data_IF_707665792560
#
_entry.id   IF_707665792560
#
_cell.length_a   1.000
_cell.length_b   1.000
_cell.length_c   1.000
_cell.angle_alpha   90.00
_cell.angle_beta   90.00
_cell.angle_gamma   90.00
#
_symmetry.space_group_name_H-M   'P 1'
#
loop_
_entity.id
_entity.type
_entity.pdbx_description
1 polymer ?
#
# COMPACT_ATOMS: atom_id res chain seq x y z
N UNK A 1 -25.23 -5.15 -6.23
CA UNK A 1 -24.90 -5.26 -4.89
C UNK A 1 -24.02 -4.71 -3.96
N UNK A 2 -23.86 -4.03 -2.89
CA UNK A 2 -23.24 -3.26 -2.28
C UNK A 2 -22.10 -4.80 -1.49
N UNK A 3 -21.15 -4.42 -2.04
CA UNK A 3 -20.14 -5.54 -1.18
C UNK A 3 -20.27 -5.68 0.01
N UNK A 4 -20.59 -6.39 0.78
CA UNK A 4 -20.92 -6.49 2.43
C UNK A 4 -19.09 -6.34 2.87
N UNK A 5 -17.72 -6.54 2.18
CA UNK A 5 -16.82 -6.93 2.41
C UNK A 5 -16.13 -5.73 2.28
N UNK A 6 -16.95 -4.27 1.44
CA UNK A 6 -16.26 -3.24 1.55
C UNK A 6 -16.65 -2.13 3.06
N UNK A 7 -15.79 -2.36 3.64
CA UNK A 7 -16.50 -1.66 4.87
C UNK A 7 -16.47 -0.13 4.93
N UNK A 8 -16.00 0.41 3.92
CA UNK A 8 -16.02 1.64 3.54
C UNK A 8 -17.74 2.13 3.78
N UNK A 9 -18.51 1.40 3.27
CA UNK A 9 -19.81 1.27 3.11
C UNK A 9 -20.91 1.07 4.53
N UNK A 10 -19.72 1.10 5.63
CA UNK A 10 -20.87 0.42 6.78
C UNK A 10 -21.16 1.91 7.58
N UNK A 11 -22.23 1.81 8.38
CA UNK A 11 -22.59 3.21 8.60
C UNK A 11 -21.78 3.85 9.44
N UNK A 12 -21.13 2.90 10.18
CA UNK A 12 -20.51 3.92 11.25
C UNK A 12 -18.77 4.46 10.41
N UNK A 13 -18.63 4.03 9.15
CA UNK A 13 -17.45 4.48 8.80
C UNK A 13 -18.03 6.02 7.33
N UNK A 14 -19.66 5.65 6.96
CA UNK A 14 -20.12 6.70 6.60
C UNK A 14 -20.73 7.95 7.06
N UNK A 15 -21.02 7.56 8.96
CA UNK A 15 -21.58 8.45 9.69
C UNK A 15 -20.27 9.18 10.07
N UNK A 16 -18.69 8.87 9.92
CA UNK A 16 -17.74 9.56 10.64
C UNK A 16 -16.86 10.47 9.42
N UNK A 17 -17.18 10.00 7.95
CA UNK A 17 -16.91 10.71 6.69
C UNK A 17 -18.08 11.50 6.44
N UNK A 18 -19.18 11.83 6.62
CA UNK A 18 -20.02 12.65 6.48
C UNK A 18 -19.70 13.97 7.71
N UNK A 19 -19.69 13.44 8.97
CA UNK A 19 -19.19 14.24 10.17
C UNK A 19 -18.45 15.36 9.89
N UNK A 20 -17.30 15.17 8.81
CA UNK A 20 -15.98 15.35 8.20
C UNK A 20 -16.55 16.01 7.07
N UNK A 21 -17.27 16.52 6.53
CA UNK A 21 -17.95 17.20 4.98
C UNK A 21 -17.50 18.38 5.17
N UNK A 22 -16.69 19.05 6.26
CA UNK A 22 -16.72 20.26 5.72
C UNK A 22 -15.09 20.74 5.47
N UNK A 23 -14.18 19.59 6.08
CA UNK A 23 -12.83 19.54 5.47
C UNK A 23 -12.14 20.01 4.47
N UNK A 24 -11.04 20.52 4.02
CA UNK A 24 -10.88 21.41 2.52
C UNK A 24 -10.15 20.08 1.52
N UNK A 25 -9.82 20.45 0.20
CA UNK A 25 -9.94 19.31 -0.52
C UNK A 25 -8.39 18.62 -0.69
N UNK A 26 -7.92 19.14 0.24
CA UNK A 26 -6.28 18.17 0.95
C UNK A 26 -6.26 17.54 1.97
N UNK A 27 -7.43 17.47 2.67
CA UNK A 27 -7.58 16.12 3.37
C UNK A 27 -8.36 15.15 3.32
N UNK A 28 -8.16 14.08 3.52
CA UNK A 28 -8.26 12.43 3.39
C UNK A 28 -9.52 12.31 3.49
N UNK A 29 -10.32 13.15 4.29
CA UNK A 29 -11.80 13.02 4.40
C UNK A 29 -12.14 13.42 3.32
N UNK A 30 -12.29 14.35 2.57
CA UNK A 30 -12.69 15.04 1.20
C UNK A 30 -12.41 14.02 -0.10
N UNK A 31 -11.39 13.51 0.15
CA UNK A 31 -10.82 12.23 -0.84
C UNK A 31 -12.13 11.14 -0.90
N UNK A 32 -12.32 10.63 1.04
CA UNK A 32 -13.37 9.64 1.48
C UNK A 32 -14.49 9.77 0.95
N UNK A 33 -14.98 10.97 1.33
CA UNK A 33 -16.09 11.36 0.85
C UNK A 33 -16.77 11.32 -0.85
N UNK A 34 -15.72 12.07 -1.61
CA UNK A 34 -15.71 11.66 -2.85
C UNK A 34 -15.82 10.51 -3.20
N UNK A 35 -14.88 9.37 -3.12
CA UNK A 35 -15.06 8.58 -3.12
C UNK A 35 -16.52 7.99 -2.92
N UNK A 36 -17.30 8.03 -1.70
CA UNK A 36 -18.27 7.53 -2.03
C UNK A 36 -19.50 7.94 -2.87
N UNK A 37 -19.41 9.23 -2.83
CA UNK A 37 -20.47 9.66 -3.87
C UNK A 37 -19.68 8.89 -5.34
N UNK A 38 -18.74 8.95 -5.55
CA UNK A 38 -18.76 8.56 -6.72
C UNK A 38 -18.52 6.80 -6.98
N UNK A 39 -19.40 6.18 -6.35
CA UNK A 39 -19.13 4.73 -5.68
C UNK A 39 -19.13 4.03 -7.19
N UNK A 40 -19.27 4.08 -8.42
CA UNK A 40 -19.17 3.26 -9.77
C UNK A 40 -17.86 3.90 -10.01
N UNK A 41 -17.10 4.85 -9.88
CA UNK A 41 -15.92 5.14 -10.50
C UNK A 41 -14.59 4.51 -9.19
N UNK A 42 -15.05 4.81 -8.42
CA UNK A 42 -13.77 4.52 -7.89
C UNK A 42 -14.07 3.26 -6.32
N UNK A 43 -15.32 2.21 -6.59
CA UNK A 43 -16.05 1.13 -5.98
C UNK A 43 -15.06 -0.13 -5.79
N UNK A 44 -13.97 -0.39 -6.12
CA UNK A 44 -12.80 -1.18 -6.32
C UNK A 44 -12.49 -1.88 -4.71
N UNK A 45 -12.41 -2.79 -4.32
CA UNK A 45 -11.69 -3.31 -3.02
C UNK A 45 -10.69 -2.74 -2.88
N UNK A 46 -9.82 -3.22 -4.01
CA UNK A 46 -8.02 -3.09 -4.21
C UNK A 46 -7.25 -1.74 -4.68
N UNK A 47 -8.44 -0.68 -4.75
CA UNK A 47 -7.57 0.40 -5.46
C UNK A 47 -7.10 1.49 -4.02
N UNK A 48 -6.49 2.18 -4.04
CA UNK A 48 -5.92 2.62 -2.75
C UNK A 48 -5.96 4.05 -2.78
N UNK A 49 -6.29 4.85 -2.03
CA UNK A 49 -5.66 6.50 -2.62
C UNK A 49 -4.07 6.71 -1.98
N UNK A 50 -3.56 7.24 -3.04
CA UNK A 50 -2.13 7.94 -3.16
C UNK A 50 -1.97 9.10 -2.85
N UNK A 51 -2.74 9.62 -3.36
CA UNK A 51 -3.11 11.69 -3.07
C UNK A 51 -3.98 12.38 -3.79
N UNK A 52 -4.05 13.17 -4.11
CA UNK A 52 -4.45 14.46 -4.95
C UNK A 52 -3.49 14.89 -6.24
N UNK A 53 -4.11 14.92 -6.86
CA UNK A 53 -2.83 15.61 -8.38
C UNK A 53 -2.81 16.90 -8.33
N UNK A 54 -2.02 17.37 -8.72
CA UNK A 54 -1.95 18.60 -8.62
C UNK A 54 -2.28 19.38 -9.82
N UNK A 55 -2.48 18.57 -11.20
CA UNK A 55 -2.92 18.86 -12.63
C UNK A 55 -4.30 19.47 -12.53
N UNK A 56 -5.31 18.52 -12.00
CA UNK A 56 -6.68 17.97 -12.31
C UNK A 56 -7.37 17.81 -10.96
N UNK A 57 -6.84 18.00 -9.78
CA UNK A 57 -7.64 18.28 -8.23
C UNK A 57 -8.40 16.75 -8.28
N UNK A 58 -7.77 15.86 -8.89
CA UNK A 58 -8.45 14.60 -9.03
C UNK A 58 -7.90 13.67 -7.80
N UNK A 59 -8.46 12.84 -7.31
CA UNK A 59 -7.79 11.63 -6.27
C UNK A 59 -6.80 10.70 -7.60
N UNK A 60 -5.33 10.75 -6.90
CA UNK A 60 -4.95 9.26 -7.58
C UNK A 60 -4.43 8.17 -6.94
N UNK A 61 -4.97 7.28 -7.34
CA UNK A 61 -5.07 6.04 -6.93
C UNK A 61 -4.44 4.51 -7.08
N UNK A 62 -3.54 4.22 -6.65
CA UNK A 62 -2.84 2.91 -6.90
C UNK A 62 -3.58 1.34 -6.67
N UNK A 63 -3.74 0.78 -8.42
CA UNK A 63 -4.79 0.00 -8.51
C UNK A 63 -4.48 -1.28 -8.62
N UNK A 64 -4.86 -2.16 -8.17
CA UNK A 64 -4.31 -3.47 -8.13
C UNK A 64 -5.09 -4.96 -8.31
N UNK A 65 -6.71 -4.04 -8.91
CA UNK A 65 -7.13 -4.76 -9.64
C UNK A 65 -7.16 -5.24 -10.99
N UNK A 66 -7.58 -6.21 -11.91
CA UNK A 66 -7.53 -5.95 -13.47
C UNK A 66 -8.21 -4.77 -14.04
N UNK A 67 -8.23 -4.46 -14.80
CA UNK A 67 -9.11 -3.45 -15.39
C UNK A 67 -10.38 -3.26 -15.05
N UNK A 68 -10.74 -2.40 -13.79
CA UNK A 68 -11.59 -1.52 -13.01
C UNK A 68 -12.04 0.32 -14.73
N UNK A 69 -12.79 -0.30 -15.11
CA UNK A 69 -13.33 1.09 -16.03
C UNK A 69 -12.23 1.51 -16.95
N UNK A 70 -10.85 0.83 -17.25
CA UNK A 70 -9.91 1.22 -18.45
C UNK A 70 -8.83 1.84 -17.81
N UNK A 71 -8.96 2.04 -16.77
CA UNK A 71 -7.03 1.78 -16.00
C UNK A 71 -6.54 0.62 -15.67
N UNK A 72 -5.66 0.62 -15.92
CA UNK A 72 -4.75 -1.12 -16.28
C UNK A 72 -4.29 -0.86 -14.55
N UNK A 73 -4.13 -2.69 -14.03
CA UNK A 73 -3.69 -2.64 -12.90
C UNK A 73 -2.10 -2.17 -12.90
N UNK A 74 -1.89 -1.65 -12.03
CA UNK A 74 -0.31 -1.28 -11.53
C UNK A 74 0.20 -2.44 -11.04
N UNK A 75 1.72 -2.74 -11.06
CA UNK A 75 2.56 -3.23 -10.80
C UNK A 75 2.53 -3.79 -9.10
N UNK A 76 2.41 -4.99 -8.96
CA UNK A 76 2.61 -5.87 -7.08
C UNK A 76 3.63 -4.66 -6.15
N UNK A 77 4.32 -4.24 -6.54
CA UNK A 77 5.50 -3.52 -5.77
C UNK A 77 5.18 -2.09 -6.12
N UNK A 78 5.64 -1.48 -4.77
CA UNK A 78 5.62 0.03 -4.84
C UNK A 78 6.78 0.41 -3.82
N UNK A 79 7.69 0.88 -4.50
CA UNK A 79 8.76 1.88 -3.77
C UNK A 79 8.63 3.33 -3.27
N UNK A 80 8.43 3.83 -2.00
CA UNK A 80 8.29 5.05 -1.39
C UNK A 80 9.43 5.08 -0.52
N UNK A 81 9.98 6.58 -1.22
CA UNK A 81 10.84 7.50 -0.90
C UNK A 81 11.04 8.84 -0.18
N UNK A 82 11.79 8.83 0.98
CA UNK A 82 11.34 10.73 1.43
C UNK A 82 12.24 10.85 2.86
N UNK A 83 13.01 11.72 2.20
CA UNK A 83 14.06 12.09 3.68
C UNK A 83 12.65 12.12 5.02
N UNK A 84 13.18 12.31 6.01
CA UNK A 84 12.61 12.46 7.43
C UNK A 84 12.00 14.01 7.11
N UNK A 85 10.68 14.35 8.02
CA UNK A 85 9.88 15.25 7.79
C UNK A 85 9.63 15.39 6.58
N UNK A 86 9.93 14.79 5.32
CA UNK A 86 8.70 14.77 3.92
C UNK A 86 6.90 14.45 3.83
N UNK A 87 6.73 13.97 4.81
CA UNK A 87 5.30 13.08 5.12
C UNK A 87 5.24 11.86 4.77
N UNK A 88 6.66 10.69 4.81
CA UNK A 88 5.98 9.46 3.79
C UNK A 88 5.35 8.39 5.57
N UNK A 89 5.81 8.87 6.15
CA UNK A 89 4.87 7.97 7.34
C UNK A 89 3.80 8.53 7.07
N UNK A 90 3.19 9.56 6.95
CA UNK A 90 1.84 9.92 6.67
C UNK A 90 1.20 9.12 5.47
N UNK A 91 2.07 9.10 4.63
CA UNK A 91 1.35 8.40 3.31
C UNK A 91 1.30 6.78 3.53
N UNK A 92 2.39 6.12 4.13
CA UNK A 92 2.23 4.90 4.50
C UNK A 92 1.11 4.69 5.36
N UNK A 93 0.45 5.49 6.50
CA UNK A 93 -0.05 5.58 7.48
C UNK A 93 -1.64 5.76 6.78
N UNK A 94 -1.92 6.67 6.20
CA UNK A 94 -3.08 6.79 4.70
C UNK A 94 -3.39 5.80 4.44
N UNK A 95 -2.02 4.78 3.28
CA UNK A 95 -2.43 3.22 2.68
C UNK A 95 -3.00 2.45 3.52
N UNK A 96 -2.55 2.74 4.44
CA UNK A 96 -2.75 1.14 5.77
C UNK A 96 -3.90 1.11 5.93
N UNK A 97 -4.61 2.66 6.20
CA UNK A 97 -6.14 2.94 6.80
C UNK A 97 -7.01 2.93 5.45
N UNK A 98 -6.94 3.25 4.32
CA UNK A 98 -7.44 3.39 3.46
C UNK A 98 -7.47 1.35 2.75
N UNK A 99 -6.27 0.53 3.03
CA UNK A 99 -6.54 -0.74 2.71
C UNK A 99 -7.48 -1.52 3.53
N UNK A 100 -7.72 -1.18 5.09
CA UNK A 100 -8.25 -1.42 6.06
C UNK A 100 -9.37 -1.27 5.98
N UNK A 101 -9.80 -0.24 5.62
CA UNK A 101 -11.47 0.72 5.08
C UNK A 101 -12.25 -0.06 4.31
N UNK A 102 -11.36 -0.10 2.94
CA UNK A 102 -12.10 -0.91 1.94
C UNK A 102 -11.84 -2.52 1.65
N UNK A 103 -10.99 -3.39 2.85
CA UNK A 103 -11.44 -4.34 2.94
C UNK A 103 -11.71 -5.07 4.13
N UNK A 104 -12.89 -5.98 4.50
CA UNK A 104 -12.86 -6.82 5.62
C UNK A 104 -11.39 -7.58 5.77
N UNK A 105 -11.50 -7.77 6.87
CA UNK A 105 -10.30 -8.75 7.33
C UNK A 105 -10.74 -10.10 6.87
N UNK A 106 -11.73 -10.88 6.47
CA UNK A 106 -11.66 -11.96 5.79
C UNK A 106 -11.80 -11.67 3.62
N UNK A 107 -10.89 -10.51 3.39
CA UNK A 107 -10.47 -10.22 1.87
C UNK A 107 -9.04 -9.90 2.12
N UNK A 108 -8.25 -9.34 3.22
CA UNK A 108 -7.33 -8.76 2.80
C UNK A 108 -6.30 -8.59 4.47
N UNK A 109 -5.04 -9.14 4.16
CA UNK A 109 -4.06 -9.39 5.27
C UNK A 109 -2.84 -7.88 5.21
N UNK A 110 -2.88 -7.33 6.40
CA UNK A 110 -2.33 -6.09 6.29
C UNK A 110 -0.43 -6.25 7.22
N UNK A 111 0.57 -6.64 6.81
CA UNK A 111 1.44 -7.26 7.65
C UNK A 111 2.51 -5.55 7.54
N UNK A 112 2.54 -5.32 8.79
CA UNK A 112 3.58 -3.97 8.65
C UNK A 112 5.03 -4.21 9.64
N UNK A 113 5.93 -4.15 9.11
CA UNK A 113 7.37 -4.45 9.30
C UNK A 113 8.31 -3.04 9.55
N UNK A 114 8.84 -2.40 10.52
CA UNK A 114 9.38 -1.22 10.98
C UNK A 114 10.24 -1.96 12.26
N UNK A 115 12.07 -1.17 11.57
CA UNK A 115 12.91 -1.47 12.39
C UNK A 115 13.10 -0.32 13.34
N UNK A 116 12.61 1.04 13.15
CA UNK A 116 12.50 1.97 14.10
C UNK A 116 11.54 2.22 15.24
N UNK A 117 10.94 0.63 15.22
CA UNK A 117 9.87 0.87 16.32
C UNK A 117 8.63 1.00 16.32
N UNK A 118 7.87 1.44 15.23
CA UNK A 118 6.49 1.35 14.85
C UNK A 118 6.00 2.49 15.20
N UNK A 119 6.63 3.30 15.48
CA UNK A 119 6.49 4.80 15.88
C UNK A 119 4.88 5.33 15.37
N UNK A 120 6.04 5.52 13.50
CA UNK A 120 5.14 5.76 12.95
C UNK A 120 4.02 5.45 12.92
N UNK A 121 2.99 4.54 13.30
CA UNK A 121 1.93 3.63 12.92
C UNK A 121 1.13 3.59 14.25
N UNK A 122 1.46 4.00 15.47
CA UNK A 122 1.05 4.50 16.59
C UNK A 122 -0.02 4.16 16.60
N UNK A 123 -1.01 5.62 15.98
CA UNK A 123 -2.52 5.92 15.82
C UNK A 123 -3.17 4.93 15.21
N UNK A 124 -2.03 3.97 14.55
CA UNK A 124 -3.07 2.69 14.08
C UNK A 124 -3.20 1.27 14.73
N UNK A 125 -2.47 1.69 16.07
CA UNK A 125 -2.41 0.35 16.94
C UNK A 125 -4.30 -0.32 17.11
N UNK A 126 -4.84 0.22 17.17
CA UNK A 126 -6.28 -0.52 17.37
C UNK A 126 -6.83 -0.80 16.33
N UNK A 127 -6.20 -0.98 15.63
CA UNK A 127 -6.04 -2.25 14.00
C UNK A 127 -6.06 -3.74 14.64
N UNK A 128 -6.59 -4.29 14.59
CA UNK A 128 -6.66 -5.37 15.22
C UNK A 128 -6.39 -6.69 14.49
N UNK A 129 -6.56 -6.69 13.03
CA UNK A 129 -5.53 -7.38 12.09
C UNK A 129 -4.47 -6.62 11.49
N UNK A 130 -3.74 -5.68 12.34
CA UNK A 130 -2.63 -5.47 11.69
C UNK A 130 -1.94 -5.50 13.20
N UNK A 131 -0.62 -5.84 13.10
CA UNK A 131 0.78 -5.71 13.84
C UNK A 131 1.89 -5.45 13.48
N UNK A 132 2.52 -4.12 14.27
CA UNK A 132 3.49 -4.47 13.49
C UNK A 132 4.95 -4.65 14.01
N UNK A 133 6.06 -5.40 13.03
CA UNK A 133 6.95 -6.18 13.82
C UNK A 133 7.99 -5.52 13.71
N UNK A 134 9.11 -4.98 14.51
CA UNK A 134 10.57 -4.81 14.87
C UNK A 134 11.71 -5.42 14.87
N UNK A 135 11.67 -6.63 14.87
CA UNK A 135 12.04 -7.62 14.82
C UNK A 135 13.25 -8.53 13.66
N UNK A 136 14.12 -8.49 13.09
CA UNK A 136 14.54 -8.54 11.95
C UNK A 136 14.58 -10.01 12.03
N UNK A 137 14.60 -11.25 12.66
CA UNK A 137 14.61 -12.78 12.69
C UNK A 137 12.92 -12.96 12.34
N UNK A 138 12.32 -12.28 13.05
CA UNK A 138 10.77 -12.45 12.15
C UNK A 138 10.72 -12.03 11.01
N UNK A 139 10.91 -11.20 10.70
CA UNK A 139 10.58 -10.88 9.08
C UNK A 139 11.48 -11.08 8.33
N UNK A 140 12.53 -12.00 8.62
CA UNK A 140 13.17 -12.58 7.88
C UNK A 140 12.32 -14.21 7.57
N UNK A 141 12.21 -15.01 8.83
CA UNK A 141 10.98 -16.14 8.32
C UNK A 141 9.72 -15.65 8.10
N UNK A 142 8.92 -14.45 7.92
CA UNK A 142 8.19 -14.07 6.96
C UNK A 142 8.46 -13.95 5.77
N UNK A 143 9.38 -13.54 5.22
CA UNK A 143 9.72 -13.18 3.72
C UNK A 143 9.93 -15.03 3.27
N UNK A 144 10.43 -15.62 3.83
CA UNK A 144 10.38 -17.13 4.04
C UNK A 144 9.15 -17.64 3.57
N UNK A 145 8.21 -17.16 4.49
CA UNK A 145 7.12 -17.58 4.76
C UNK A 145 6.31 -17.41 3.04
N UNK A 146 6.79 -15.71 2.60
CA UNK A 146 5.66 -15.74 1.08
C UNK A 146 5.67 -16.36 0.13
N UNK A 147 7.72 -17.01 0.17
CA UNK A 147 7.94 -17.61 -1.01
C UNK A 147 7.12 -19.13 -0.87
N UNK A 148 7.07 -19.53 0.71
CA UNK A 148 6.77 -21.11 1.02
C UNK A 148 5.11 -21.01 0.03
N UNK A 149 4.35 -19.97 0.75
CA UNK A 149 2.64 -19.53 0.49
C UNK A 149 2.96 -19.38 -0.85
N UNK A 150 3.61 -18.65 -1.69
CA UNK A 150 3.16 -18.77 -3.23
C UNK A 150 3.38 -19.81 -4.06
N UNK A 151 4.61 -20.97 -3.44
CA UNK A 151 4.88 -21.82 -4.28
C UNK A 151 3.14 -23.17 -3.64
N UNK A 152 2.79 -22.99 -2.77
CA UNK A 152 1.63 -23.27 -2.55
C UNK A 152 0.63 -23.36 -3.15
N UNK A 153 -0.04 -21.72 -3.34
CA UNK A 153 -1.11 -21.18 -4.08
C UNK A 153 -0.91 -21.34 -5.96
N UNK A 154 0.19 -21.97 -6.15
CA UNK A 154 0.81 -22.56 -7.38
C UNK A 154 0.25 -23.57 -7.84
N UNK A 155 0.35 -24.62 -6.95
CA UNK A 155 0.38 -26.02 -7.05
C UNK A 155 -1.30 -26.32 -6.57
N UNK A 156 -1.94 -25.42 -6.40
CA UNK A 156 -3.48 -25.33 -5.39
C UNK A 156 -3.99 -24.73 -6.92
N UNK A 157 -3.25 -23.67 -7.29
CA UNK A 157 -4.28 -23.63 -8.53
C UNK A 157 -4.59 -24.42 -10.02
N UNK A 158 -3.04 -24.87 -9.87
CA UNK A 158 -2.84 -26.16 -10.78
C UNK A 158 -3.86 -27.40 -10.60
N UNK A 159 -3.68 -27.85 -9.36
CA UNK A 159 -5.14 -28.60 -9.12
C UNK A 159 -6.25 -28.61 -9.46
N UNK A 160 -6.95 -27.17 -9.42
CA UNK A 160 -8.22 -26.50 -9.18
C UNK A 160 -8.44 -25.78 -10.75
N UNK A 161 -7.51 -26.26 -11.62
CA UNK A 161 -7.33 -25.44 -13.17
C UNK A 161 -8.07 -24.06 -13.61
N UNK A 162 -7.28 -23.29 -12.50
CA UNK A 162 -7.62 -22.19 -12.02
C UNK A 162 -5.73 -21.24 -12.42
N UNK A 163 -6.28 -19.93 -12.59
CA UNK A 163 -5.37 -18.91 -12.74
C UNK A 163 -4.83 -17.67 -12.28
N UNK A 164 -5.85 -17.46 -11.26
CA UNK A 164 -6.07 -15.67 -10.43
C UNK A 164 -6.67 -16.46 -9.09
N UNK A 165 -6.15 -15.69 -8.07
CA UNK A 165 -6.40 -15.84 -6.79
C UNK A 165 -8.04 -15.73 -6.70
N UNK A 166 -8.27 -15.20 -7.39
CA UNK A 166 -10.29 -14.20 -7.23
C UNK A 166 -10.89 -15.77 -7.89
N UNK A 167 -10.23 -16.66 -8.94
CA UNK A 167 -11.08 -17.68 -9.64
C UNK A 167 -10.67 -18.80 -8.28
N UNK A 168 -9.51 -19.00 -7.92
CA UNK A 168 -9.52 -19.88 -6.90
C UNK A 168 -10.48 -19.48 -5.53
N UNK A 169 -10.41 -18.65 -5.52
CA UNK A 169 -11.44 -17.86 -3.88
C UNK A 169 -13.29 -18.28 -4.57
N UNK A 170 -13.70 -18.36 -5.97
CA UNK A 170 -14.44 -18.31 -6.26
C UNK A 170 -14.80 -20.08 -6.04
N UNK A 171 -13.89 -20.73 -5.94
CA UNK A 171 -14.27 -22.44 -6.30
C UNK A 171 -14.34 -22.59 -4.50
N UNK A 172 -13.35 -21.64 -4.02
CA UNK A 172 -13.13 -22.20 -2.38
C UNK A 172 -14.01 -22.07 -1.75
N UNK A 173 -15.10 -21.01 -1.90
CA UNK A 173 -15.73 -20.24 -1.07
C UNK A 173 -15.48 -20.02 -0.10
N UNK A 174 -16.54 -18.78 0.85
CA UNK A 174 -15.52 -18.36 2.01
C UNK A 174 -15.15 -18.44 3.01
N UNK A 175 -15.52 -19.96 3.11
CA UNK A 175 -14.40 -20.41 4.32
C UNK A 175 -13.04 -20.71 4.36
N UNK A 176 -12.52 -20.99 3.18
CA UNK A 176 -11.52 -21.29 2.58
C UNK A 176 -10.56 -20.43 1.99
N UNK A 177 -10.99 -19.30 1.63
CA UNK A 177 -10.53 -18.09 0.93
C UNK A 177 -9.22 -17.74 1.07
N UNK A 178 -8.32 -17.51 0.27
CA UNK A 178 -6.95 -17.18 0.62
C UNK A 178 -7.14 -15.65 0.52
N UNK A 179 -6.34 -14.96 1.45
CA UNK A 179 -6.34 -13.65 1.86
C UNK A 179 -5.20 -12.93 0.38
N UNK A 180 -6.01 -11.24 0.32
CA UNK A 180 -4.54 -10.67 -0.23
C UNK A 180 -3.81 -10.23 0.34
N UNK A 181 -2.80 -10.13 0.64
CA UNK A 181 -1.75 -9.60 0.98
C UNK A 181 -0.78 -8.55 1.21
N UNK A 182 -0.92 -7.33 2.04
CA UNK A 182 -0.32 -6.12 1.29
C UNK A 182 0.87 -6.60 3.11
N UNK A 183 1.78 -6.29 2.25
CA UNK A 183 2.99 -6.26 3.19
C UNK A 183 3.72 -4.89 2.90
N UNK A 184 3.88 -3.87 3.88
CA UNK A 184 4.70 -2.98 4.15
C UNK A 184 5.82 -2.83 4.96
N UNK A 185 6.96 -2.29 4.42
CA UNK A 185 8.17 -2.43 5.21
C UNK A 185 8.80 -1.36 4.92
N UNK A 186 8.76 -0.40 5.91
CA UNK A 186 9.45 1.17 6.31
C UNK A 186 10.60 0.63 6.70
N UNK A 187 11.18 2.13 6.21
CA UNK A 187 13.14 2.13 6.31
C UNK A 187 13.63 1.21 6.25
N UNK A 188 13.67 0.54 5.21
CA UNK A 188 14.03 -1.40 4.62
C UNK A 188 15.91 -1.13 4.86
N UNK A 189 16.26 0.25 4.37
CA UNK A 189 17.74 0.51 4.63
C UNK A 189 18.54 -0.06 6.09
N UNK A 190 17.62 -0.16 6.92
CA UNK A 190 18.25 -0.71 8.31
C UNK A 190 18.39 -1.67 8.29
N UNK A 191 17.71 -3.31 7.44
CA UNK A 191 17.99 -3.77 7.38
C UNK A 191 18.60 -4.33 6.48
N UNK A 192 18.71 -3.94 5.22
CA UNK A 192 19.46 -4.01 4.08
C UNK A 192 21.59 -4.43 4.20
N UNK A 193 21.52 -4.08 5.67
CA UNK A 193 23.02 -4.64 5.63
C UNK A 193 23.41 -5.61 6.10
N UNK A 194 22.07 -6.49 6.38
CA UNK A 194 22.16 -8.39 6.80
C UNK A 194 22.02 -8.28 5.65
N UNK A 195 22.62 -9.49 5.32
CA UNK A 195 23.13 -10.53 3.82
C UNK A 195 21.91 -11.25 3.64
N UNK A 196 21.45 -12.07 4.68
CA UNK A 196 20.79 -13.40 4.74
C UNK A 196 19.28 -12.34 4.55
N UNK A 197 18.90 -11.39 5.49
CA UNK A 197 17.88 -10.64 5.26
C UNK A 197 17.37 -10.66 3.63
N UNK A 198 18.47 -9.73 3.26
CA UNK A 198 18.89 -9.12 1.87
C UNK A 198 18.21 -10.48 0.87
N UNK A 199 19.13 -11.31 0.84
CA UNK A 199 18.77 -12.48 0.21
C UNK A 199 17.68 -13.04 0.64
N UNK A 200 16.38 -13.52 1.54
CA UNK A 200 15.55 -13.29 1.55
C UNK A 200 14.62 -12.66 1.63
N UNK A 201 14.86 -11.38 1.05
CA UNK A 201 14.02 -10.30 0.45
C UNK A 201 13.98 -10.73 -1.33
N UNK A 202 14.92 -10.86 -1.72
CA UNK A 202 15.42 -11.18 -3.30
C UNK A 202 14.43 -12.28 -3.33
N UNK A 203 14.52 -13.17 -2.77
CA UNK A 203 13.58 -14.47 -3.10
C UNK A 203 12.56 -14.39 -3.05
N UNK A 204 11.64 -13.44 -1.72
CA UNK A 204 10.28 -13.16 -1.57
C UNK A 204 10.14 -12.18 -3.06
N UNK A 205 10.95 -11.33 -3.37
CA UNK A 205 10.52 -10.59 -4.89
C UNK A 205 10.29 -11.03 -5.93
N UNK A 206 11.11 -12.57 -5.76
CA UNK A 206 11.67 -13.35 -7.03
C UNK A 206 10.26 -14.34 -7.52
N UNK A 207 9.75 -14.37 -6.31
CA UNK A 207 8.73 -15.31 -6.02
C UNK A 207 7.40 -14.87 -6.54
N UNK A 208 7.36 -13.17 -6.14
CA UNK A 208 6.35 -12.15 -6.19
C UNK A 208 6.25 -12.00 -7.96
N UNK A 209 7.46 -11.47 -8.37
CA UNK A 209 7.88 -11.29 -9.68
C UNK A 209 6.79 -11.98 -10.71
N UNK A 210 7.32 -13.35 -10.54
CA UNK A 210 7.20 -14.65 -11.36
C UNK A 210 5.89 -15.04 -11.49
N UNK A 211 4.74 -14.71 -9.99
CA UNK A 211 3.70 -15.15 -10.18
C UNK A 211 2.68 -14.49 -9.44
N UNK A 212 3.27 -13.24 -8.89
CA UNK A 212 2.47 -12.08 -7.56
C UNK A 212 1.27 -11.83 -8.25
N UNK A 213 0.58 -11.04 -9.51
CA UNK A 213 -0.36 -10.83 -9.57
C UNK A 213 -1.42 -11.86 -9.57
N UNK A 214 -1.43 -13.30 -10.14
CA UNK A 214 -2.27 -14.24 -9.19
C UNK A 214 -2.47 -14.50 -8.07
N UNK A 215 -0.88 -14.62 -6.98
CA UNK A 215 -1.04 -15.01 -5.89
C UNK A 215 -1.60 -13.89 -4.77
N UNK A 216 -1.65 -12.89 -5.09
CA UNK A 216 -2.30 -12.19 -3.87
C UNK A 216 -1.41 -10.99 -3.25
N UNK A 217 -0.19 -11.25 -3.05
CA UNK A 217 0.48 -10.41 -2.59
C UNK A 217 1.26 -9.19 -3.28
N UNK A 218 1.47 -8.10 -2.59
CA UNK A 218 1.51 -6.81 -2.44
C UNK A 218 2.71 -6.45 -1.89
N UNK A 219 3.96 -6.07 -1.98
CA UNK A 219 4.91 -5.55 -1.07
C UNK A 219 5.07 -4.02 -1.59
N UNK A 220 4.91 -2.91 -0.36
CA UNK A 220 5.50 -1.41 -0.54
C UNK A 220 6.96 -1.81 0.61
N UNK A 221 8.08 -1.34 -0.13
CA UNK A 221 9.01 -0.46 0.51
C UNK A 221 9.43 0.51 0.41
N UNK A 222 9.27 0.97 2.17
CA UNK A 222 9.91 2.24 2.08
C UNK A 222 11.12 3.05 3.02
N UNK A 223 12.03 3.53 2.43
CA UNK A 223 13.24 4.14 2.69
C UNK A 223 13.40 5.56 2.78
N UNK A 224 14.24 6.19 3.52
CA UNK A 224 14.80 7.65 3.35
C UNK A 224 15.82 7.81 2.75
N UNK A 225 16.45 6.84 2.51
CA UNK A 225 18.17 7.20 1.13
C UNK A 225 17.89 5.78 0.69
N UNK A 226 17.52 6.33 -0.92
CA UNK A 226 17.61 5.32 -1.84
C UNK A 226 18.83 6.33 -2.59
N UNK A 227 20.42 5.45 -2.15
CA UNK A 227 21.32 5.38 -2.59
C UNK A 227 21.71 4.17 -3.08
N UNK A 228 22.30 3.70 -4.14
CA UNK A 228 22.59 2.57 -4.23
C UNK A 228 23.74 1.60 -3.77
N UNK A 229 24.43 2.20 -2.27
CA UNK A 229 25.17 1.40 -1.56
C UNK A 229 24.24 1.06 -0.22
N UNK A 230 22.71 1.36 -0.14
CA UNK A 230 21.87 1.24 0.73
C UNK A 230 20.49 0.32 0.09
N UNK A 231 20.42 0.92 -1.15
CA UNK A 231 19.03 -0.11 -1.57
C UNK A 231 19.67 -0.46 -3.11
N UNK A 232 20.10 -1.92 -3.29
CA UNK A 232 21.26 -2.30 -4.16
C UNK A 232 19.93 -1.71 -5.53
N UNK A 233 21.00 -1.99 -6.87
CA UNK A 233 19.62 -1.81 -7.77
C UNK A 233 19.17 -3.14 -8.39
N UNK A 234 19.77 -4.39 -8.13
CA UNK A 234 19.05 -5.40 -7.64
C UNK A 234 17.82 -5.68 -7.15
N UNK A 235 17.42 -4.86 -6.21
CA UNK A 235 15.88 -4.84 -5.15
C UNK A 235 15.42 -3.60 -6.21
N UNK A 236 15.77 -2.37 -6.43
CA UNK A 236 15.04 -1.43 -6.64
C UNK A 236 14.12 -1.65 -7.69
N UNK A 237 14.73 -2.12 -9.06
CA UNK A 237 14.77 -2.38 -9.87
C UNK A 237 13.09 -3.47 -10.17
N UNK A 238 13.18 -4.17 -9.40
CA UNK A 238 11.50 -4.85 -8.89
C UNK A 238 10.38 -4.07 -8.70
N UNK A 239 10.73 -2.62 -8.30
CA UNK A 239 9.80 -1.95 -7.97
C UNK A 239 8.98 -1.04 -9.13
N UNK A 240 7.81 -1.63 -10.07
CA UNK A 240 7.34 -0.91 -11.25
C UNK A 240 6.53 0.07 -10.73
N UNK A 241 6.00 1.08 -9.61
CA UNK A 241 5.49 1.99 -8.89
C UNK A 241 6.55 2.35 -8.30
N UNK A 242 6.94 4.01 -8.44
CA UNK A 242 7.83 4.49 -7.77
C UNK A 242 6.95 5.70 -7.03
N UNK A 243 7.44 6.44 -5.80
CA UNK A 243 6.72 7.71 -5.37
C UNK A 243 7.84 8.22 -4.46
N UNK A 244 8.09 9.12 -4.99
CA UNK A 244 9.23 10.07 -3.92
C UNK A 244 8.46 11.35 -3.21
N UNK A 245 8.33 11.38 -1.88
CA UNK A 245 8.57 12.95 -1.64
C UNK A 245 9.67 13.51 -2.07
N UNK A 246 10.21 14.25 -0.81
CA UNK A 246 11.24 15.64 -0.93
C UNK A 246 12.24 14.92 -0.75
N UNK A 247 13.14 14.38 -1.42
CA UNK A 247 14.79 13.91 -1.57
C UNK A 247 15.87 15.20 -1.45
N UNK A 248 17.27 14.69 -0.86
CA UNK A 248 18.18 15.84 -0.58
C UNK A 248 18.59 16.49 -1.59
N UNK A 249 18.77 15.10 -2.57
CA UNK A 249 19.75 15.37 -4.03
C UNK A 249 19.08 14.73 -5.26
N UNK A 250 19.29 15.55 -6.50
CA UNK A 250 18.84 14.97 -7.65
C UNK A 250 19.32 13.72 -7.79
N UNK A 251 20.21 13.34 -7.41
CA UNK A 251 20.79 11.93 -8.02
C UNK A 251 20.18 10.69 -6.96
N UNK A 252 19.97 11.07 -5.70
CA UNK A 252 18.86 10.21 -4.73
C UNK A 252 17.38 10.66 -5.93
N UNK A 253 16.88 11.78 -5.99
CA UNK A 253 15.42 10.96 -7.02
C UNK A 253 15.46 10.82 -8.41
N UNK A 254 16.95 10.99 -9.00
CA UNK A 254 16.87 9.96 -10.34
C UNK A 254 17.19 8.67 -10.18
N UNK A 255 18.26 8.07 -8.78
CA UNK A 255 17.93 7.03 -8.44
C UNK A 255 16.90 6.05 -8.10
N UNK A 256 15.57 6.84 -7.14
CA UNK A 256 14.52 6.61 -6.71
C UNK A 256 13.21 6.55 -7.93
N UNK A 257 13.32 7.17 -8.96
CA UNK A 257 12.29 7.63 -9.32
C UNK A 257 12.67 7.36 -10.78
N UNK A 258 13.61 7.51 -11.26
CA UNK A 258 14.07 7.28 -13.08
C UNK A 258 14.01 8.81 -13.53
N UNK A 259 14.09 9.79 -12.83
CA UNK A 259 13.55 11.03 -13.31
C UNK A 259 14.47 11.85 -11.39
N UNK A 260 14.59 13.00 -12.48
CA UNK A 260 14.96 14.21 -11.20
C UNK A 260 13.74 15.00 -10.93
N UNK A 261 13.64 15.67 -10.27
CA UNK A 261 12.33 16.41 -9.35
C UNK A 261 12.01 16.55 -8.21
N UNK A 262 11.88 15.18 -7.56
CA UNK A 262 11.89 14.86 -5.86
C UNK A 262 12.47 15.90 -4.84
N UNK A 263 13.41 16.33 -5.28
CA UNK A 263 14.95 17.02 -4.59
C UNK A 263 14.37 18.57 -4.77
N UNK A 264 13.55 19.14 -5.78
CA UNK A 264 12.82 20.19 -5.80
C UNK A 264 11.35 20.61 -4.85
N UNK A 265 11.00 19.28 -4.65
CA UNK A 265 9.79 19.53 -3.77
C UNK A 265 10.61 20.03 -2.13
N UNK A 266 9.16 21.81 -2.26
CA UNK A 266 9.06 22.55 -1.50
C UNK A 266 8.53 22.07 0.07
N UNK A 267 7.24 21.79 -0.21
CA UNK A 267 5.80 21.82 0.47
C UNK A 267 5.99 20.16 1.57
N UNK A 268 5.74 19.74 2.99
CA UNK A 268 5.27 18.78 3.14
C UNK A 268 3.73 18.19 2.61
N UNK A 269 4.54 16.58 2.51
CA UNK A 269 3.35 15.76 1.78
C UNK A 269 3.20 16.00 0.06
N UNK A 270 4.30 16.36 -0.83
CA UNK A 270 4.36 17.12 -1.93
C UNK A 270 5.30 15.70 -2.34
N UNK A 271 4.39 15.17 -3.06
CA UNK A 271 5.32 13.74 -3.91
C UNK A 271 5.21 13.34 -5.65
N UNK A 272 5.99 12.84 -5.84
CA UNK A 272 6.18 12.48 -7.57
C UNK A 272 5.88 10.67 -7.27
N UNK A 273 5.03 10.83 -8.44
CA UNK A 273 4.60 9.13 -8.93
C UNK A 273 5.29 9.49 -10.04
N UNK A 274 5.98 7.94 -9.99
CA UNK A 274 6.09 7.20 -11.35
C UNK A 274 5.28 5.92 -11.59
N UNK A 275 4.14 5.97 -12.08
CA UNK A 275 3.27 4.27 -11.42
C UNK A 275 3.66 3.60 -13.42
N UNK A 276 3.98 2.36 -13.41
CA UNK A 276 4.12 1.40 -14.34
C UNK A 276 3.38 1.67 -15.89
N UNK A 277 2.59 2.49 -15.72
CA UNK A 277 1.10 2.25 -17.00
C UNK A 277 1.10 3.78 -17.72
N UNK A 278 1.77 4.75 -16.86
CA UNK A 278 1.66 6.50 -17.06
C UNK A 278 2.84 6.81 -17.72
N UNK A 279 2.84 7.81 -18.96
CA UNK A 279 3.77 8.45 -19.63
C UNK A 279 4.53 9.34 -18.59
N UNK A 280 4.22 9.60 -18.04
CA UNK A 280 4.60 10.80 -17.62
C UNK A 280 4.67 10.89 -15.76
N UNK A 281 5.59 11.28 -14.86
CA UNK A 281 5.39 11.32 -13.55
C UNK A 281 4.05 12.28 -13.22
N UNK A 282 3.62 11.56 -12.10
CA UNK A 282 2.54 12.39 -11.80
C UNK A 282 3.05 13.59 -10.43
N UNK A 283 2.58 14.34 -10.53
CA UNK A 283 2.47 15.62 -9.33
C UNK A 283 1.58 15.31 -8.89
N UNK A 284 1.36 15.18 -6.92
CA UNK A 284 0.68 15.20 -6.52
C UNK A 284 0.87 15.40 -4.76
N UNK A 285 -0.01 15.13 -3.89
CA UNK A 285 0.19 15.81 -2.43
C UNK A 285 -0.55 14.39 -1.88
N UNK A 286 -0.12 14.09 -0.74
CA UNK A 286 0.04 13.11 0.46
C UNK A 286 -1.44 14.24 1.40
N UNK A 287 -2.56 13.49 0.73
CA UNK A 287 -4.00 13.91 1.89
C UNK A 287 -3.54 14.58 3.13
N UNK A 288 -3.41 15.57 4.00
CA UNK A 288 -3.89 15.40 4.98
C UNK A 288 -4.80 14.61 6.52
N UNK A 289 -4.34 14.05 7.17
CA UNK A 289 -5.19 13.16 8.11
C UNK A 289 -4.12 13.60 9.82
N UNK A 290 -4.71 13.60 10.80
CA UNK A 290 -4.35 14.34 12.15
C UNK A 290 -4.42 12.86 12.37
N UNK A 291 -3.74 12.45 13.72
CA UNK A 291 -3.71 11.01 14.36
C UNK A 291 -4.39 10.80 14.97
N UNK A 292 -5.04 11.88 15.47
CA UNK A 292 -6.71 11.68 15.88
C UNK A 292 -7.69 11.16 15.10
N UNK A 293 -7.67 11.88 14.17
CA UNK A 293 -8.66 11.69 12.89
C UNK A 293 -7.96 10.32 12.34
N UNK A 294 -7.33 9.03 12.03
CA UNK A 294 -6.59 8.31 11.83
C UNK A 294 -7.29 7.34 12.89
N UNK A 295 -7.24 7.71 14.11
CA UNK A 295 -7.70 7.08 15.57
C UNK A 295 -8.96 6.66 15.25
N UNK A 296 -9.99 7.74 15.37
CA UNK A 296 -11.10 8.31 15.21
C UNK A 296 -11.46 7.11 14.00
N UNK A 297 -11.11 6.92 12.83
CA UNK A 297 -11.31 6.17 11.57
C UNK A 297 -10.64 4.53 12.14
N UNK A 298 -9.55 4.40 12.39
CA UNK A 298 -9.48 3.40 13.44
C UNK A 298 -10.79 1.96 14.41
N UNK A 299 -11.43 3.35 14.87
CA UNK A 299 -12.94 3.02 15.92
C UNK A 299 -14.06 2.74 15.00
N UNK A 300 -13.86 3.28 13.93
CA UNK A 300 -15.15 3.13 13.00
C UNK A 300 -14.60 1.97 11.93
N UNK A 301 -13.63 2.09 11.52
CA UNK A 301 -13.13 0.30 10.84
C UNK A 301 -13.39 -0.69 11.79
N UNK A 302 -13.39 -1.11 13.42
CA UNK A 302 -13.72 -1.84 14.26
C UNK A 302 -14.88 -2.30 15.03
N UNK A 303 -15.35 -1.35 14.71
CA UNK A 303 -16.72 -1.17 14.76
C UNK A 303 -17.52 -1.83 13.59
N UNK A 304 -17.01 -1.92 12.40
CA UNK A 304 -17.79 -1.84 11.07
C UNK A 304 -17.14 -3.83 10.82
N UNK A 305 -15.85 -4.18 11.54
CA UNK A 305 -15.35 -5.84 11.60
C UNK A 305 -16.59 -6.45 11.97
N UNK A 306 -16.58 -5.97 13.52
CA UNK A 306 -17.49 -6.69 14.30
C UNK A 306 -19.01 -6.71 13.74
N UNK A 307 -19.54 -6.67 13.17
CA UNK A 307 -20.64 -6.86 12.62
C UNK A 307 -20.98 -7.95 11.43
#
# INVERSE_FOLDING_TARGET
MLNKNNLRYSAAIEALIEKHSQEGNDSMWSIWRERQVNRNEYGGNYSFVLGRRADTDKPLYLNFESAFEGSPAHAPYTLVTGMTGSGKSSFLRNLILDIAMTNSPDLAAIKVFDPNGGWAFESLKGLHRMRVETNIETTKSYLESITKSIAAHEQLFETLGVKTLEECNKVLGLKKRILRTFVIIDEIAVWLIDDDFKAKLIEALEAISNKGWSTGYHLVLATQWPDPRVLPREIRDYFGNRISLKLPTAEMSEYALGIKGAESLTELGHMLAVLGNESAPINCWVPWLSDEDAERMVTAIRVAEDR
#
